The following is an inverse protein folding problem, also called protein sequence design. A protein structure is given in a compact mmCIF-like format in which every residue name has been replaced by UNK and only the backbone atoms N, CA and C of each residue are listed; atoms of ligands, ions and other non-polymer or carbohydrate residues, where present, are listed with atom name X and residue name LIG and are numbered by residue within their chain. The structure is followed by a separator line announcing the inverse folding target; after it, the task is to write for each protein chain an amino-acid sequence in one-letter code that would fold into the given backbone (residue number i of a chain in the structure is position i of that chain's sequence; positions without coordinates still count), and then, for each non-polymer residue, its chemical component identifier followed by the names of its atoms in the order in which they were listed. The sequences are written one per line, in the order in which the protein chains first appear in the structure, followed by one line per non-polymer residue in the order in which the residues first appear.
data_IF_820360451208
#
_entry.id   IF_820360451208
#
_cell.length_a   1.000
_cell.length_b   1.000
_cell.length_c   1.000
_cell.angle_alpha   90.00
_cell.angle_beta   90.00
_cell.angle_gamma   90.00
#
_symmetry.space_group_name_H-M   'P 1'
#
loop_
_entity.id
_entity.type
_entity.pdbx_description
1 polymer ?
#
# COMPACT_ATOMS: atom_id res chain seq x y z
N UNK A 1 15.48 4.09 14.39
CA UNK A 1 15.83 3.01 13.23
C UNK A 1 14.73 3.05 12.37
N UNK A 2 14.64 3.64 11.28
CA UNK A 2 13.82 3.34 9.61
C UNK A 2 13.31 1.60 9.76
N UNK A 3 12.08 1.08 10.47
CA UNK A 3 11.71 -0.26 9.91
C UNK A 3 11.29 0.14 8.77
N UNK A 4 11.28 -0.85 7.95
CA UNK A 4 11.39 -0.72 6.44
C UNK A 4 9.73 -1.57 6.35
N UNK A 5 8.80 -1.19 6.17
CA UNK A 5 7.65 -1.95 5.79
C UNK A 5 7.67 -3.24 4.76
N UNK A 6 6.71 -4.48 4.71
CA UNK A 6 6.59 -5.39 3.97
C UNK A 6 6.44 -4.82 2.83
N UNK A 7 6.05 -3.74 2.40
CA UNK A 7 5.30 -3.43 0.83
C UNK A 7 6.90 -3.17 0.42
N UNK A 8 7.87 -2.25 1.26
CA UNK A 8 9.18 -1.68 0.64
C UNK A 8 10.33 -2.14 0.37
N UNK A 9 10.26 -3.48 1.48
CA UNK A 9 10.85 -4.88 0.98
C UNK A 9 10.82 -5.44 -0.46
N UNK A 10 9.50 -5.66 -0.38
CA UNK A 10 9.14 -6.35 -1.82
C UNK A 10 9.33 -5.57 -2.83
N UNK A 11 8.91 -4.22 -2.46
CA UNK A 11 9.87 -3.65 -4.37
C UNK A 11 11.14 -3.23 -4.44
N UNK A 12 11.98 -3.34 -3.55
CA UNK A 12 13.05 -3.44 -3.00
C UNK A 12 13.85 -4.94 -3.81
N UNK A 13 12.79 -5.90 -3.37
CA UNK A 13 13.35 -7.53 -4.03
C UNK A 13 12.88 -7.75 -5.51
N UNK A 14 11.80 -7.05 -5.64
CA UNK A 14 11.27 -6.93 -7.07
C UNK A 14 12.13 -6.51 -8.28
N UNK A 15 12.92 -5.02 -7.65
CA UNK A 15 14.10 -4.59 -8.37
C UNK A 15 14.93 -5.70 -8.75
N UNK A 16 15.37 -6.26 -8.08
CA UNK A 16 16.81 -6.94 -8.13
C UNK A 16 16.58 -8.02 -8.74
N UNK A 17 17.60 -8.92 -9.61
CA UNK A 17 17.71 -9.74 -10.48
C UNK A 17 17.35 -11.08 -9.24
N UNK A 18 16.41 -12.12 -9.82
CA UNK A 18 15.72 -13.34 -8.76
C UNK A 18 17.22 -14.09 -9.27
N UNK A 19 17.92 -15.11 -8.20
CA UNK A 19 18.92 -15.57 -7.94
C UNK A 19 18.86 -17.05 -8.80
N UNK A 20 19.35 -17.47 -9.32
CA UNK A 20 19.67 -19.07 -9.68
C UNK A 20 19.66 -20.04 -8.25
N UNK A 21 19.51 -21.09 -8.75
CA UNK A 21 19.55 -22.08 -7.59
C UNK A 21 20.67 -22.58 -7.69
N UNK A 22 21.86 -22.70 -6.65
CA UNK A 22 22.94 -23.49 -6.77
C UNK A 22 23.27 -24.92 -7.13
N UNK A 23 22.23 -25.78 -7.13
CA UNK A 23 22.04 -26.80 -7.20
C UNK A 23 21.66 -27.24 -9.05
N UNK A 24 20.45 -26.45 -9.22
CA UNK A 24 19.88 -27.09 -10.82
C UNK A 24 19.81 -25.66 -11.74
N UNK A 25 20.62 -24.80 -11.47
CA UNK A 25 20.45 -23.50 -11.67
C UNK A 25 19.57 -22.71 -12.70
N UNK A 26 18.07 -23.30 -12.11
CA UNK A 26 16.80 -22.89 -12.34
C UNK A 26 16.88 -21.23 -11.56
N UNK A 27 16.07 -20.83 -12.11
CA UNK A 27 15.66 -19.26 -10.92
C UNK A 27 14.84 -19.76 -10.52
N UNK A 28 15.05 -18.91 -9.18
CA UNK A 28 14.19 -19.01 -7.43
C UNK A 28 13.09 -18.21 -8.24
N UNK A 29 12.09 -18.81 -7.06
CA UNK A 29 10.70 -18.30 -7.42
C UNK A 29 10.37 -17.63 -5.73
N UNK A 30 10.16 -16.17 -6.05
CA UNK A 30 9.91 -15.24 -5.05
C UNK A 30 8.65 -15.78 -4.03
N UNK A 31 8.93 -16.30 -2.93
CA UNK A 31 8.50 -16.60 -1.84
C UNK A 31 7.98 -15.94 -0.23
N UNK A 32 6.69 -15.68 -0.04
CA UNK A 32 6.58 -15.03 1.40
C UNK A 32 6.45 -15.90 2.37
N UNK A 33 7.06 -15.22 3.74
CA UNK A 33 7.10 -15.86 4.42
C UNK A 33 5.69 -15.91 5.68
N UNK A 34 4.84 -17.30 6.14
CA UNK A 34 4.03 -17.25 6.42
C UNK A 34 4.09 -15.85 7.69
N UNK A 35 2.90 -15.06 8.07
CA UNK A 35 2.33 -13.95 8.91
C UNK A 35 2.55 -14.90 10.38
N UNK A 36 2.59 -16.20 10.42
CA UNK A 36 2.82 -16.61 11.72
C UNK A 36 4.24 -17.33 11.80
N UNK A 37 5.54 -16.80 12.79
CA UNK A 37 6.54 -18.58 12.70
C UNK A 37 6.05 -19.91 13.48
N UNK A 38 6.60 -20.57 12.78
CA UNK A 38 6.46 -21.84 13.71
C UNK A 38 7.72 -22.62 14.40
N UNK A 39 7.54 -23.33 14.91
CA UNK A 39 8.65 -24.09 16.34
C UNK A 39 9.08 -22.52 17.02
N UNK A 40 10.06 -22.37 16.99
CA UNK A 40 10.98 -21.39 18.33
C UNK A 40 10.28 -20.06 17.92
N UNK A 41 9.80 -19.21 16.98
CA UNK A 41 9.34 -18.49 17.26
C UNK A 41 9.96 -17.37 16.14
N UNK A 42 11.27 -17.86 15.74
CA UNK A 42 12.04 -17.05 15.38
C UNK A 42 11.95 -16.44 14.02
N UNK A 43 11.41 -17.76 13.62
CA UNK A 43 11.20 -17.43 11.45
C UNK A 43 12.71 -17.41 11.14
N UNK A 44 12.27 -16.73 9.99
CA UNK A 44 13.50 -16.48 8.68
C UNK A 44 13.79 -15.31 9.05
N UNK A 45 13.49 -13.79 9.59
CA UNK A 45 14.09 -12.81 9.92
C UNK A 45 13.72 -11.74 8.82
N UNK A 46 13.45 -12.57 7.94
CA UNK A 46 12.87 -11.46 6.88
C UNK A 46 11.82 -12.18 6.07
N UNK A 47 10.86 -10.93 5.47
CA UNK A 47 9.26 -11.10 5.20
C UNK A 47 8.72 -12.17 3.69
N UNK A 48 10.23 -12.29 2.98
CA UNK A 48 10.35 -13.20 1.60
C UNK A 48 11.38 -13.95 1.58
N UNK A 49 11.86 -14.65 0.77
CA UNK A 49 12.51 -15.50 0.48
C UNK A 49 12.26 -16.11 -1.02
N UNK A 50 13.57 -16.43 -1.70
CA UNK A 50 13.72 -17.36 -2.58
C UNK A 50 13.69 -18.41 -2.59
N UNK A 51 12.93 -19.36 -3.15
CA UNK A 51 12.86 -20.53 -2.96
C UNK A 51 12.75 -21.66 -4.25
N UNK A 52 13.61 -22.58 -4.27
CA UNK A 52 14.09 -23.52 -5.55
C UNK A 52 12.71 -24.75 -5.36
N UNK A 53 11.64 -24.42 -6.52
CA UNK A 53 10.75 -25.36 -6.20
C UNK A 53 10.74 -26.34 -7.72
N UNK A 54 12.13 -26.32 -8.17
CA UNK A 54 12.31 -27.40 -8.83
C UNK A 54 12.23 -28.92 -7.96
N UNK A 55 10.98 -30.19 -8.78
CA UNK A 55 11.03 -31.27 -8.05
C UNK A 55 11.98 -31.97 -8.98
N UNK A 56 12.84 -30.98 -9.49
CA UNK A 56 14.25 -32.22 -10.21
C UNK A 56 15.58 -31.92 -9.72
N UNK A 57 15.56 -30.65 -8.59
CA UNK A 57 16.29 -30.29 -8.35
C UNK A 57 17.23 -31.65 -7.09
N UNK A 58 18.62 -31.74 -7.47
CA UNK A 58 19.44 -32.16 -6.40
C UNK A 58 19.39 -32.99 -4.91
N UNK A 59 19.32 -31.52 -4.06
CA UNK A 59 18.72 -31.48 -2.79
C UNK A 59 17.48 -32.31 -2.63
N UNK A 60 16.70 -32.11 -3.70
CA UNK A 60 15.02 -32.11 -3.28
C UNK A 60 14.94 -33.94 -3.52
N UNK A 61 15.44 -34.11 -4.62
CA UNK A 61 15.14 -35.90 -5.23
C UNK A 61 15.96 -36.30 -3.40
N UNK A 62 17.32 -35.96 -3.43
CA UNK A 62 18.00 -36.38 -2.09
C UNK A 62 17.31 -36.98 -0.84
N UNK A 63 16.86 -35.49 -0.60
CA UNK A 63 16.81 -34.97 0.50
C UNK A 63 15.59 -36.27 0.82
N UNK A 64 14.55 -36.74 -0.02
CA UNK A 64 13.35 -37.72 0.81
C UNK A 64 14.47 -39.10 0.96
N UNK A 65 14.92 -39.61 1.08
CA UNK A 65 15.78 -40.62 0.81
C UNK A 65 16.75 -40.47 2.46
N UNK A 66 17.28 -38.96 2.43
CA UNK A 66 18.68 -38.86 3.04
C UNK A 66 17.78 -38.65 4.39
N UNK A 67 17.04 -37.52 4.20
CA UNK A 67 15.79 -37.70 5.80
C UNK A 67 14.68 -39.10 6.34
N UNK A 68 14.41 -39.88 5.61
CA UNK A 68 14.32 -41.35 6.05
C UNK A 68 15.14 -42.08 6.35
N UNK A 69 16.45 -42.00 6.36
CA UNK A 69 17.26 -42.93 6.06
C UNK A 69 17.56 -42.35 7.68
N UNK A 70 18.31 -40.82 7.89
CA UNK A 70 18.52 -40.77 9.11
C UNK A 70 17.97 -40.48 10.20
N UNK A 71 16.45 -40.01 10.35
CA UNK A 71 15.14 -39.73 11.07
C UNK A 71 14.21 -40.46 10.83
N UNK A 72 13.88 -41.07 9.93
CA UNK A 72 12.63 -42.02 9.55
C UNK A 72 11.37 -41.26 9.26
N UNK A 73 11.42 -40.38 9.07
CA UNK A 73 10.44 -39.16 8.54
C UNK A 73 10.44 -39.15 6.74
N UNK A 74 9.19 -38.88 6.45
CA UNK A 74 9.16 -38.87 5.18
C UNK A 74 8.78 -37.02 4.55
N UNK A 75 10.16 -36.80 4.19
CA UNK A 75 9.85 -34.71 4.31
C UNK A 75 11.32 -35.05 3.74
N UNK A 76 11.59 -33.91 2.58
CA UNK A 76 12.72 -33.83 1.86
C UNK A 76 13.31 -31.86 2.16
N UNK A 77 14.03 -31.35 1.40
CA UNK A 77 14.33 -30.24 1.67
C UNK A 77 14.48 -29.39 0.27
N UNK A 78 13.99 -28.29 0.07
CA UNK A 78 13.87 -27.22 -0.77
C UNK A 78 14.90 -26.33 -0.69
N UNK A 79 15.82 -25.70 -1.67
CA UNK A 79 16.76 -24.84 -1.60
C UNK A 79 15.85 -23.38 -1.22
N UNK A 80 16.39 -22.74 -0.18
CA UNK A 80 16.02 -21.39 -0.05
C UNK A 80 17.11 -20.44 0.20
N UNK A 81 16.69 -19.24 -0.25
CA UNK A 81 18.04 -18.01 -0.56
C UNK A 81 17.66 -16.75 0.12
N UNK A 82 18.56 -16.02 1.42
CA UNK A 82 17.98 -14.82 1.29
C UNK A 82 18.13 -13.52 0.63
N UNK A 83 17.10 -12.95 0.03
CA UNK A 83 17.23 -11.35 -0.45
C UNK A 83 18.40 -10.56 -0.32
N UNK A 84 18.51 -10.23 1.09
CA UNK A 84 19.62 -9.13 1.54
C UNK A 84 20.80 -9.96 1.86
N UNK A 85 21.21 -11.22 1.93
CA UNK A 85 22.86 -11.80 2.03
C UNK A 85 23.01 -12.56 1.24
N UNK A 86 22.17 -13.04 0.40
CA UNK A 86 22.39 -14.10 -0.70
C UNK A 86 22.74 -15.37 -0.12
N UNK A 87 22.57 -15.61 1.06
CA UNK A 87 22.90 -16.89 1.60
C UNK A 87 21.86 -18.19 1.33
N UNK A 88 22.58 -19.01 1.08
CA UNK A 88 21.82 -19.99 0.53
C UNK A 88 21.54 -21.29 1.70
N UNK A 89 20.24 -21.41 2.24
CA UNK A 89 19.82 -22.65 3.10
C UNK A 89 19.09 -23.71 2.48
N UNK A 90 18.39 -24.85 3.34
CA UNK A 90 17.39 -25.86 2.83
C UNK A 90 16.18 -25.33 4.01
N UNK A 91 14.60 -25.07 3.22
CA UNK A 91 13.85 -25.08 3.84
C UNK A 91 13.06 -27.07 3.82
N UNK A 92 12.89 -27.14 5.21
CA UNK A 92 12.13 -28.57 5.10
C UNK A 92 10.53 -28.68 4.39
N UNK A 93 10.33 -29.66 3.41
CA UNK A 93 8.85 -29.90 2.84
C UNK A 93 8.65 -31.30 3.05
N UNK A 94 7.48 -31.19 3.58
CA UNK A 94 6.87 -32.58 4.10
C UNK A 94 5.86 -33.44 2.86
N UNK A 95 5.83 -32.63 1.84
CA UNK A 95 4.90 -33.40 0.76
C UNK A 95 6.00 -32.34 -0.93
N UNK A 96 5.07 -32.76 -2.19
CA UNK A 96 5.27 -31.72 -3.32
C UNK A 96 4.81 -31.05 -3.38
N UNK A 97 3.78 -30.40 -3.04
CA UNK A 97 3.41 -29.23 -2.72
C UNK A 97 3.80 -28.34 -1.29
N UNK A 98 4.81 -29.09 -0.65
CA UNK A 98 5.07 -28.10 0.67
C UNK A 98 5.92 -26.89 0.42
N UNK A 99 5.16 -26.20 1.06
CA UNK A 99 5.86 -24.38 0.68
C UNK A 99 5.05 -23.85 -0.20
N UNK A 100 4.51 -24.64 -1.42
CA UNK A 100 3.84 -23.90 -2.87
C UNK A 100 2.40 -22.68 -2.16
N UNK A 101 2.04 -22.74 -1.21
CA UNK A 101 0.94 -22.11 -0.90
C UNK A 101 1.24 -20.76 -0.70
N UNK A 102 2.50 -20.20 -0.32
CA UNK A 102 3.03 -18.96 -0.11
C UNK A 102 3.90 -18.09 -1.41
N UNK A 103 3.86 -19.16 -2.36
CA UNK A 103 4.31 -18.61 -3.93
C UNK A 103 3.69 -17.35 -4.31
N UNK A 104 4.40 -16.13 -4.57
CA UNK A 104 4.37 -15.01 -5.05
C UNK A 104 4.06 -15.09 -6.50
N UNK A 105 2.97 -15.47 -7.11
CA UNK A 105 2.23 -15.95 -8.53
C UNK A 105 3.00 -14.82 -9.57
N UNK A 106 2.56 -14.66 -10.55
CA UNK A 106 3.17 -13.33 -11.53
C UNK A 106 1.68 -12.97 -11.55
N UNK A 107 0.37 -13.36 -10.81
CA UNK A 107 -0.44 -12.39 -10.61
C UNK A 107 -0.46 -11.37 -9.56
N UNK A 108 0.30 -11.17 -8.69
CA UNK A 108 0.20 -10.65 -7.79
C UNK A 108 1.34 -9.56 -8.13
N UNK A 109 1.91 -9.86 -8.58
CA UNK A 109 2.98 -9.33 -9.23
C UNK A 109 2.74 -8.39 -9.95
N UNK A 110 1.23 -8.78 -11.02
CA UNK A 110 0.93 -7.71 -12.10
C UNK A 110 -0.15 -6.90 -11.47
N UNK A 111 -0.85 -7.26 -10.44
CA UNK A 111 -1.60 -6.45 -9.68
C UNK A 111 -1.02 -5.29 -8.81
N UNK A 112 0.10 -5.62 -8.49
CA UNK A 112 0.90 -4.13 -8.11
C UNK A 112 1.93 -3.29 -8.97
N UNK A 113 2.19 -4.14 -10.17
CA UNK A 113 2.32 -3.12 -11.63
C UNK A 113 1.15 -2.03 -11.63
N UNK A 114 0.28 -2.96 -12.14
CA UNK A 114 -1.37 -2.34 -12.33
C UNK A 114 -1.62 -0.77 -10.99
N UNK A 115 -1.23 -1.31 -9.96
CA UNK A 115 -1.51 -0.47 -8.15
C UNK A 115 -0.78 1.18 -9.00
N UNK A 116 0.75 0.40 -8.84
CA UNK A 116 2.06 1.49 -9.14
C UNK A 116 1.65 2.61 -10.09
N UNK A 117 0.81 1.83 -11.71
CA UNK A 117 0.90 2.58 -12.68
C UNK A 117 -0.13 3.39 -12.49
N UNK A 118 -1.21 3.13 -11.76
CA UNK A 118 -2.89 3.47 -11.34
C UNK A 118 -2.14 4.66 -10.09
N UNK A 119 -1.28 4.63 -9.37
CA UNK A 119 -0.76 5.63 -8.82
C UNK A 119 -0.18 6.73 -9.44
N UNK A 120 1.11 6.19 -10.16
CA UNK A 120 1.69 7.35 -11.69
C UNK A 120 0.99 7.88 -12.29
N UNK A 121 -0.17 7.59 -13.00
CA UNK A 121 -1.11 8.49 -13.83
C UNK A 121 -1.95 9.35 -12.70
N UNK A 122 -2.29 8.50 -11.61
CA UNK A 122 -3.20 9.65 -10.77
C UNK A 122 -2.27 11.13 -10.55
N UNK A 123 -1.38 10.74 -9.56
CA UNK A 123 -0.01 11.68 -9.56
C UNK A 123 0.08 12.88 -10.81
N UNK A 124 0.83 12.11 -12.20
CA UNK A 124 0.19 12.73 -13.34
C UNK A 124 -0.65 13.90 -13.76
N UNK A 125 -1.86 12.96 -13.33
CA UNK A 125 -3.34 13.75 -13.52
C UNK A 125 -3.46 15.17 -12.54
N UNK A 126 -3.10 14.90 -10.76
CA UNK A 126 -3.35 15.84 -9.93
C UNK A 126 -2.05 17.28 -10.34
N UNK A 127 -0.90 16.52 -10.68
CA UNK A 127 0.34 17.83 -11.15
C UNK A 127 -0.55 18.48 -12.26
N UNK A 128 -1.44 17.96 -13.79
CA UNK A 128 -1.33 19.17 -14.05
C UNK A 128 -2.94 19.76 -13.84
N UNK A 129 -3.79 18.84 -13.05
CA UNK A 129 -4.68 20.39 -12.15
C UNK A 129 -4.23 20.95 -11.86
N UNK A 130 -3.00 20.55 -10.84
CA UNK A 130 -2.30 21.68 -10.20
C UNK A 130 -1.92 22.99 -11.03
N UNK A 131 -1.42 22.67 -11.97
CA UNK A 131 -0.76 24.35 -12.77
C UNK A 131 -1.94 24.73 -13.56
N UNK A 132 -2.76 23.91 -14.21
CA UNK A 132 -4.11 24.50 -14.60
C UNK A 132 -5.28 24.74 -13.76
N UNK A 133 -4.99 24.95 -12.23
CA UNK A 133 -5.80 25.34 -11.27
C UNK A 133 -7.48 24.74 -11.33
N UNK A 134 -7.15 23.50 -11.91
CA UNK A 134 -8.39 22.72 -12.22
C UNK A 134 -8.75 22.17 -10.71
N UNK A 135 -9.66 22.77 -9.88
CA UNK A 135 -10.38 21.79 -8.40
C UNK A 135 -10.91 21.07 -8.58
N UNK A 136 -11.75 21.06 -9.88
CA UNK A 136 -12.65 20.06 -10.10
C UNK A 136 -12.54 18.40 -10.11
N UNK A 137 -10.85 18.48 -11.05
CA UNK A 137 -10.61 17.59 -11.38
C UNK A 137 -9.96 16.93 -10.26
N UNK A 138 -9.58 17.95 -9.28
CA UNK A 138 -8.90 17.43 -7.78
C UNK A 138 -9.98 16.68 -7.12
N UNK A 139 -11.20 17.44 -6.62
CA UNK A 139 -12.49 16.69 -5.97
C UNK A 139 -12.91 15.25 -6.55
N UNK A 140 -13.00 15.23 -8.32
CA UNK A 140 -13.27 14.28 -8.38
C UNK A 140 -12.57 12.96 -8.47
N UNK A 141 -10.86 13.27 -7.94
CA UNK A 141 -10.12 12.00 -8.00
C UNK A 141 -9.49 11.75 -6.22
N UNK A 142 -10.61 12.93 -5.53
CA UNK A 142 -10.59 12.27 -3.90
C UNK A 142 -11.58 11.62 -3.61
N UNK A 143 -12.72 11.96 -4.05
CA UNK A 143 -13.96 11.37 -3.82
C UNK A 143 -14.47 10.15 -4.58
N UNK A 144 -13.26 9.90 -5.89
CA UNK A 144 -13.23 8.29 -6.25
C UNK A 144 -12.60 7.24 -5.35
N UNK A 145 -13.65 6.21 -5.07
CA UNK A 145 -13.11 5.32 -4.15
C UNK A 145 -11.87 4.16 -4.68
N UNK A 146 -12.07 4.56 -6.07
CA UNK A 146 -11.46 2.71 -6.65
C UNK A 146 -9.58 3.67 -7.00
N UNK A 147 -10.27 5.14 -7.03
CA UNK A 147 -8.09 5.71 -6.62
C UNK A 147 -7.50 4.94 -5.53
N UNK A 148 -6.36 4.67 -6.10
CA UNK A 148 -5.78 4.49 -4.72
C UNK A 148 -5.37 5.45 -3.93
N UNK A 149 -4.99 5.19 -2.26
CA UNK A 149 -5.27 6.11 -1.21
C UNK A 149 -3.98 6.83 -1.20
N UNK A 150 -2.82 6.56 -2.10
CA UNK A 150 -2.12 7.70 -1.94
C UNK A 150 -2.41 9.00 -2.54
N UNK A 151 -3.22 8.33 -3.51
CA UNK A 151 -3.72 9.86 -4.94
C UNK A 151 -4.90 10.42 -3.75
N UNK A 152 -5.87 9.84 -3.48
CA UNK A 152 -6.93 10.67 -2.46
C UNK A 152 -6.14 11.45 -1.48
N UNK A 153 -5.08 10.89 -0.69
CA UNK A 153 -4.33 11.90 0.46
C UNK A 153 -3.76 13.30 -0.46
N UNK A 154 -3.01 12.88 -1.36
CA UNK A 154 -2.15 14.01 -2.20
C UNK A 154 -3.36 14.82 -2.51
N UNK A 155 -4.46 14.80 -3.18
CA UNK A 155 -5.72 15.24 -3.65
C UNK A 155 -6.22 16.32 -2.84
N UNK A 156 -6.59 15.45 -1.25
CA UNK A 156 -6.84 16.27 -0.08
C UNK A 156 -5.80 17.39 -0.20
N UNK A 157 -4.16 17.33 -0.10
CA UNK A 157 -3.87 18.54 0.57
C UNK A 157 -4.00 19.41 -0.76
N UNK A 158 -4.03 18.84 -1.73
CA UNK A 158 -3.85 19.66 -2.77
C UNK A 158 -5.42 20.80 -3.09
N UNK A 159 -6.52 20.20 -2.89
CA UNK A 159 -7.58 21.15 -2.99
C UNK A 159 -7.77 22.24 -2.09
N UNK A 160 -6.99 21.97 -0.74
CA UNK A 160 -6.57 22.90 0.52
C UNK A 160 -5.76 24.76 -0.40
N UNK A 161 -5.16 24.06 -1.43
CA UNK A 161 -4.09 25.15 -2.16
C UNK A 161 -4.66 25.80 -3.22
N UNK A 162 -5.56 24.99 -4.10
CA UNK A 162 -6.31 25.41 -5.20
C UNK A 162 -7.92 25.56 -5.42
N UNK A 163 -8.45 25.29 -3.89
CA UNK A 163 -9.93 24.55 -4.44
C UNK A 163 -10.50 25.89 -4.19
N UNK A 164 -11.95 26.09 -4.86
CA UNK A 164 -12.32 27.71 -4.43
C UNK A 164 -13.41 27.22 -3.44
N UNK A 165 -14.83 28.13 -3.35
CA UNK A 165 -15.90 27.91 -2.24
C UNK A 165 -16.55 26.61 -2.58
N UNK A 166 -16.82 26.64 -3.57
CA UNK A 166 -17.29 25.28 -4.27
C UNK A 166 -17.35 23.69 -4.35
N UNK A 167 -15.78 23.62 -3.91
CA UNK A 167 -14.68 22.57 -3.46
C UNK A 167 -15.19 22.30 -2.06
N UNK A 168 -16.15 22.87 -1.32
CA UNK A 168 -16.03 22.19 0.15
C UNK A 168 -17.26 21.71 0.24
N UNK A 169 -18.16 21.76 -0.13
CA UNK A 169 -19.30 21.14 -0.29
C UNK A 169 -19.18 19.69 -0.69
N UNK A 170 -18.90 19.43 -1.01
CA UNK A 170 -18.32 17.68 -2.25
C UNK A 170 -18.14 17.32 -1.09
N UNK A 171 -16.78 18.17 -0.77
CA UNK A 171 -15.27 17.29 0.29
C UNK A 171 -16.03 16.88 1.73
N UNK A 172 -16.72 17.58 2.07
CA UNK A 172 -16.94 18.36 3.64
C UNK A 172 -18.76 16.85 3.49
N UNK A 173 -19.48 16.88 2.55
CA UNK A 173 -20.39 15.76 2.56
C UNK A 173 -20.03 14.23 2.16
N UNK A 174 -18.66 14.02 1.94
CA UNK A 174 -18.38 12.94 1.72
C UNK A 174 -17.92 11.98 2.99
N UNK A 175 -17.99 10.35 2.91
CA UNK A 175 -17.21 9.82 4.00
C UNK A 175 -16.07 8.91 3.31
N UNK A 176 -15.28 9.46 4.11
CA UNK A 176 -13.54 8.53 3.07
C UNK A 176 -13.43 7.16 3.85
N UNK A 177 -13.67 6.75 5.36
CA UNK A 177 -13.71 5.65 5.34
C UNK A 177 -12.14 5.62 6.06
N UNK A 178 -11.03 6.00 5.42
CA UNK A 178 -10.06 6.26 5.96
C UNK A 178 -9.77 7.86 7.18
N UNK A 179 -9.02 7.28 8.34
CA UNK A 179 -9.16 9.15 9.22
C UNK A 179 -7.98 9.84 8.55
N UNK A 180 -6.84 9.48 7.94
CA UNK A 180 -5.87 10.25 7.85
C UNK A 180 -6.37 10.98 6.32
N UNK A 181 -6.85 10.67 6.07
CA UNK A 181 -7.70 11.73 4.56
C UNK A 181 -8.27 12.38 4.81
N UNK A 182 -9.59 12.04 6.03
CA UNK A 182 -10.45 12.64 6.22
C UNK A 182 -10.00 13.98 7.32
N UNK A 183 -8.87 13.49 8.24
CA UNK A 183 -8.37 14.62 8.66
C UNK A 183 -7.65 15.54 7.50
N UNK A 184 -7.01 15.16 6.43
CA UNK A 184 -6.46 15.87 5.35
C UNK A 184 -7.55 16.69 5.28
N UNK A 185 -8.46 16.47 4.70
CA UNK A 185 -10.03 16.92 3.82
C UNK A 185 -10.56 18.28 5.45
N UNK A 186 -10.59 18.03 6.26
CA UNK A 186 -11.00 18.97 7.25
C UNK A 186 -9.93 20.19 7.61
N UNK A 187 -8.31 20.10 7.43
CA UNK A 187 -7.32 21.02 7.40
C UNK A 187 -7.54 21.74 5.98
N UNK A 188 -7.66 21.18 5.15
CA UNK A 188 -7.61 21.92 3.69
C UNK A 188 -9.00 22.83 3.95
N UNK A 189 -10.57 22.06 4.18
CA UNK A 189 -11.62 23.32 3.66
C UNK A 189 -10.98 24.09 5.22
N UNK A 190 -10.83 24.07 5.80
CA UNK A 190 -10.07 25.20 6.83
C UNK A 190 -9.12 26.07 6.00
N UNK A 191 -8.27 25.57 5.27
CA UNK A 191 -7.62 26.40 4.42
C UNK A 191 -7.86 27.18 3.45
N UNK A 192 -9.49 26.93 2.45
CA UNK A 192 -10.12 27.15 1.89
C UNK A 192 -10.58 28.26 2.64
N UNK A 193 -10.96 28.68 3.95
CA UNK A 193 -12.00 28.99 4.41
C UNK A 193 -11.03 30.12 4.82
N UNK A 194 -10.02 30.15 5.49
CA UNK A 194 -8.70 31.17 5.59
C UNK A 194 -8.66 32.07 4.48
N UNK A 195 -8.25 31.61 3.42
CA UNK A 195 -8.02 31.84 2.12
C UNK A 195 -9.08 32.58 1.85
N UNK A 196 -10.40 32.90 1.73
CA UNK A 196 -11.44 33.50 1.35
C UNK A 196 -12.09 34.47 2.42
N UNK A 197 -12.00 34.04 3.63
CA UNK A 197 -12.68 34.49 4.82
C UNK A 197 -13.92 34.52 5.14
N UNK A 198 -14.38 33.51 4.85
CA UNK A 198 -15.44 32.69 4.70
C UNK A 198 -15.17 31.74 6.74
N UNK A 199 -16.47 31.44 7.01
CA UNK A 199 -16.67 30.07 7.36
C UNK A 199 -18.11 29.54 7.46
N UNK A 200 -18.15 28.60 8.38
CA UNK A 200 -19.74 27.79 8.10
C UNK A 200 -20.07 28.24 9.05
N UNK A 201 -21.56 28.26 9.13
CA UNK A 201 -22.82 29.00 10.30
C UNK A 201 -22.96 27.75 11.04
N UNK A 202 -22.73 28.31 12.20
CA UNK A 202 -23.05 26.80 13.52
C UNK A 202 -24.56 26.58 13.56
N UNK A 203 -25.29 27.08 12.91
CA UNK A 203 -26.76 26.88 12.72
C UNK A 203 -27.47 26.09 11.71
N UNK A 204 -26.87 26.57 10.46
CA UNK A 204 -27.13 25.44 8.85
C UNK A 204 -26.32 25.25 8.04
N UNK A 205 -25.03 25.29 8.50
CA UNK A 205 -23.83 25.19 8.14
C UNK A 205 -23.29 25.64 6.34
N UNK A 206 -24.43 26.72 6.41
CA UNK A 206 -24.33 27.76 5.27
C UNK A 206 -22.75 28.79 5.41
N UNK A 207 -21.95 28.47 3.79
CA UNK A 207 -21.00 29.44 3.74
C UNK A 207 -20.88 31.25 4.05
N UNK A 208 -20.60 31.37 5.43
CA UNK A 208 -20.69 32.84 5.18
C UNK A 208 -19.16 33.83 5.91
N UNK A 209 -19.43 34.93 5.55
CA UNK A 209 -18.10 36.24 5.75
C UNK A 209 -18.10 35.93 7.05
N UNK A 210 -16.55 35.56 7.44
CA UNK A 210 -16.00 35.67 8.95
C UNK A 210 -16.60 36.44 9.57
N UNK A 211 -16.74 37.86 8.95
CA UNK A 211 -17.12 38.98 10.34
C UNK A 211 -18.50 39.19 10.18
N UNK A 212 -19.58 38.33 9.82
CA UNK A 212 -20.86 38.12 9.55
C UNK A 212 -21.34 38.20 11.13
N UNK A 213 -22.37 39.17 11.50
CA UNK A 213 -23.03 39.19 13.02
C UNK A 213 -24.11 38.83 12.57
N UNK A 214 -24.74 38.48 11.81
CA UNK A 214 -25.97 37.60 11.64
C UNK A 214 -26.07 36.69 10.28
N UNK A 215 -26.24 35.62 10.15
CA UNK A 215 -26.16 34.90 8.71
C UNK A 215 -27.31 35.12 8.18
N UNK A 216 -27.06 35.18 6.71
CA UNK A 216 -28.11 35.52 5.34
C UNK A 216 -29.07 34.84 5.25
N UNK A 217 -28.30 33.46 5.42
CA UNK A 217 -29.57 32.16 5.19
C UNK A 217 -30.37 31.97 6.27
N UNK A 218 -30.32 31.75 7.71
CA UNK A 218 -31.19 31.65 8.98
C UNK A 218 -31.35 32.40 9.50
N UNK A 219 -30.78 33.63 9.20
CA UNK A 219 -31.27 35.11 10.27
C UNK A 219 -31.03 35.34 11.71
N UNK A 220 -30.35 33.87 12.15
CA UNK A 220 -29.50 33.72 13.31
C UNK A 220 -28.72 34.78 13.75
N UNK A 221 -28.21 35.60 14.75
CA UNK A 221 -27.16 35.77 15.35
C UNK A 221 -25.76 35.03 15.11
N UNK A 222 -25.08 35.13 14.72
CA UNK A 222 -23.17 34.29 14.51
C UNK A 222 -22.52 35.25 15.37
N UNK A 223 -22.58 36.70 15.70
CA UNK A 223 -21.77 37.28 16.53
C UNK A 223 -20.90 36.28 17.98
N UNK A 224 -19.42 35.85 17.59
CA UNK A 224 -18.92 35.31 18.24
C UNK A 224 -18.85 34.71 18.58
N UNK A 225 -19.87 33.71 17.86
CA UNK A 225 -19.77 32.06 17.47
C UNK A 225 -19.06 31.23 16.58
#
# INVERSE_FOLDING_TARGET
MAFETKEQVLEKILSQKKPLCPHCGKEMTLWEVPPFSFSDGLGWGEPYLFVCFNNDCPPYLKGWDDIMDNYAHKASVRCMCYPSTKQFEYMPVFSQIGGTGQIIDDQVLAEQEILKEKIKKGFSILAGAYVSKDSVTVVRLLLDATEPQRVRLKAAEMIGDIGELEAIEPIRSARFGNEIVQKKVDESVKKIHERYFTRECPFCAEIIKKRAKVCKHCGKDVAGK
#
